data_IF_306173347848
#
_entry.id   IF_306173347848
#
_cell.length_a   1.000
_cell.length_b   1.000
_cell.length_c   1.000
_cell.angle_alpha   90.00
_cell.angle_beta   90.00
_cell.angle_gamma   90.00
#
_symmetry.space_group_name_H-M   'P 1'
#
loop_
_entity.id
_entity.type
_entity.pdbx_description
1 polymer ?
#
# COMPACT_ATOMS: atom_id res chain seq x y z
N UNK A 1 4.87 13.41 10.97
CA UNK A 1 4.20 12.28 10.52
C UNK A 1 2.80 12.03 11.44
N UNK A 2 2.61 11.56 12.40
CA UNK A 2 1.91 10.67 13.24
C UNK A 2 0.51 12.06 13.47
N UNK A 3 1.14 13.62 13.76
CA UNK A 3 0.00 14.52 13.89
C UNK A 3 -0.59 15.14 12.85
N UNK A 4 -0.01 14.62 11.68
CA UNK A 4 -0.63 15.48 10.24
C UNK A 4 -1.37 14.01 9.98
N UNK A 5 -1.44 13.29 10.10
CA UNK A 5 -2.45 11.82 10.11
C UNK A 5 -3.56 11.92 11.06
N UNK A 6 -2.94 12.46 12.18
CA UNK A 6 -4.68 12.71 13.22
C UNK A 6 -5.02 13.31 13.36
N UNK A 7 -4.81 14.81 12.07
CA UNK A 7 -5.65 16.24 11.79
C UNK A 7 -6.22 15.45 10.60
N UNK A 8 -5.88 14.61 9.77
CA UNK A 8 -6.73 14.50 8.57
C UNK A 8 -8.02 13.13 8.49
N UNK A 9 -7.78 12.50 9.48
CA UNK A 9 -8.21 11.13 9.61
C UNK A 9 -8.58 10.27 10.87
N UNK A 10 -8.22 11.11 11.55
CA UNK A 10 -8.48 10.76 13.22
C UNK A 10 -7.86 10.03 13.85
N UNK A 11 -7.36 10.21 14.90
CA UNK A 11 -6.29 9.64 15.91
C UNK A 11 -6.61 7.88 15.51
N UNK A 12 -7.50 7.32 15.43
CA UNK A 12 -7.60 5.92 15.13
C UNK A 12 -7.48 5.25 13.69
N UNK A 13 -7.42 5.73 13.24
CA UNK A 13 -7.00 5.50 11.67
C UNK A 13 -5.54 6.19 11.40
N UNK A 14 -5.16 7.03 11.81
CA UNK A 14 -3.66 7.56 11.73
C UNK A 14 -2.42 6.48 12.20
N UNK A 15 -3.28 5.69 13.52
CA UNK A 15 -2.61 4.89 14.60
C UNK A 15 -2.50 3.86 13.21
N UNK A 16 -3.89 3.40 12.74
CA UNK A 16 -3.63 2.18 12.18
C UNK A 16 -2.61 1.85 10.47
N UNK A 17 -2.74 3.75 9.63
CA UNK A 17 -2.18 3.45 9.02
C UNK A 17 -0.62 3.82 8.95
N UNK A 18 0.16 4.04 10.13
CA UNK A 18 1.15 3.91 10.92
C UNK A 18 1.51 2.93 10.83
N UNK A 19 0.72 1.40 11.80
CA UNK A 19 0.94 0.49 11.98
C UNK A 19 1.36 -0.25 10.64
N UNK A 20 0.09 0.23 9.40
CA UNK A 20 0.64 -0.61 8.04
C UNK A 20 1.51 -0.51 7.32
N UNK A 21 1.73 1.09 7.85
CA UNK A 21 3.58 1.31 6.70
C UNK A 21 4.07 0.44 7.72
N UNK A 22 4.68 0.36 9.11
CA UNK A 22 5.94 -0.08 9.22
C UNK A 22 5.66 -2.20 9.25
N UNK A 23 4.67 -2.53 8.79
CA UNK A 23 4.60 -3.52 8.51
C UNK A 23 4.65 -3.67 7.30
N UNK A 24 4.37 -2.87 5.74
CA UNK A 24 5.18 -3.12 4.79
C UNK A 24 6.68 -2.81 4.79
N UNK A 25 7.44 -1.70 5.64
CA UNK A 25 8.80 -1.55 5.59
C UNK A 25 9.83 -2.77 6.35
N UNK A 26 8.61 -3.87 6.76
CA UNK A 26 9.34 -5.07 7.67
C UNK A 26 9.68 -6.11 6.07
N UNK A 27 8.77 -5.99 5.18
CA UNK A 27 9.01 -7.14 4.14
C UNK A 27 10.24 -6.72 3.21
N UNK A 28 11.13 -7.64 2.19
CA UNK A 28 11.95 -7.27 1.09
C UNK A 28 11.21 -6.93 -0.15
N UNK A 29 10.33 -7.10 -0.20
CA UNK A 29 9.38 -6.71 -1.46
C UNK A 29 7.98 -7.22 -1.31
N UNK A 30 7.13 -6.46 -2.11
CA UNK A 30 5.87 -6.31 -2.49
C UNK A 30 4.79 -7.76 -3.00
N UNK A 31 5.63 -8.42 -3.19
CA UNK A 31 4.90 -10.08 -3.11
C UNK A 31 5.16 -10.59 -1.37
N UNK A 32 5.69 -10.35 -1.52
CA UNK A 32 5.41 -11.18 0.61
C UNK A 32 4.83 -10.50 0.99
N UNK A 33 4.72 -8.81 1.13
CA UNK A 33 4.06 -8.34 1.39
C UNK A 33 2.60 -8.62 1.54
N UNK A 34 1.87 -8.94 -0.04
CA UNK A 34 0.90 -9.30 -0.37
C UNK A 34 0.26 -10.36 0.36
N UNK A 35 0.41 -11.40 0.03
CA UNK A 35 0.95 -12.81 0.62
C UNK A 35 0.82 -12.48 2.52
N UNK A 36 1.70 -11.88 2.89
CA UNK A 36 1.18 -11.39 4.43
C UNK A 36 0.08 -11.02 5.09
N UNK A 37 -0.44 -10.07 4.04
CA UNK A 37 -1.66 -9.16 4.28
C UNK A 37 -2.91 -9.28 3.09
N UNK A 38 -3.30 -10.82 2.56
CA UNK A 38 -4.14 -11.55 2.12
C UNK A 38 -5.44 -10.94 2.89
N UNK A 39 -6.34 -10.04 1.70
CA UNK A 39 -7.57 -9.56 2.40
C UNK A 39 -7.80 -8.48 2.65
N UNK A 40 -6.63 -7.94 3.21
CA UNK A 40 -6.36 -5.84 3.16
C UNK A 40 -5.76 -5.49 2.21
N UNK A 41 -4.69 -5.72 1.47
CA UNK A 41 -4.18 -5.44 0.49
C UNK A 41 -4.42 -6.11 -0.96
N UNK A 42 -4.80 -5.31 -1.85
CA UNK A 42 -4.90 -5.76 -3.18
C UNK A 42 -4.42 -5.36 -4.47
N UNK A 43 -3.49 -5.75 -5.20
CA UNK A 43 -3.19 -5.54 -6.69
C UNK A 43 -4.56 -5.16 -7.45
N UNK A 44 -4.66 -3.67 -7.67
CA UNK A 44 -4.90 -3.24 -9.34
C UNK A 44 -4.26 -3.46 -10.04
N UNK A 45 -5.17 -3.22 -11.64
CA UNK A 45 -4.03 -3.46 -12.70
C UNK A 45 -3.97 -2.82 -13.49
N UNK A 46 -3.52 -1.47 -12.61
CA UNK A 46 -2.60 -0.55 -12.61
C UNK A 46 -1.13 -0.21 -12.39
N UNK A 47 -0.60 -1.59 -11.67
CA UNK A 47 0.33 -1.42 -10.70
C UNK A 47 0.17 -0.46 -9.76
N UNK A 48 -1.62 -0.61 -9.02
CA UNK A 48 -1.52 -0.21 -7.70
C UNK A 48 -1.71 -1.26 -6.60
N UNK A 49 -1.10 -0.90 -5.54
CA UNK A 49 -1.76 -1.83 -4.29
C UNK A 49 -2.75 -0.95 -3.51
N UNK A 50 -3.96 -1.36 -3.32
CA UNK A 50 -4.26 -0.84 -1.86
C UNK A 50 -4.68 -1.25 -0.84
N UNK A 51 -4.49 -1.03 -0.15
CA UNK A 51 -4.53 -1.30 1.56
C UNK A 51 -5.58 -0.44 2.53
N UNK A 52 -6.72 -1.60 2.42
CA UNK A 52 -7.64 -1.22 3.59
C UNK A 52 -7.23 -0.57 5.02
N UNK A 53 -7.71 0.30 5.56
CA UNK A 53 -7.18 0.49 6.91
C UNK A 53 -8.46 0.73 7.87
N UNK A 54 -8.70 0.98 9.15
CA UNK A 54 -9.47 1.78 9.93
C UNK A 54 -10.96 1.47 9.38
N UNK A 55 -11.37 0.46 8.63
CA UNK A 55 -12.75 0.26 8.10
C UNK A 55 -13.01 0.51 7.07
N UNK A 56 -13.01 2.31 6.67
CA UNK A 56 -13.64 2.90 5.49
C UNK A 56 -12.24 3.23 4.82
N UNK A 57 -10.87 3.22 5.04
CA UNK A 57 -10.03 3.98 4.65
C UNK A 57 -9.40 3.36 3.81
N UNK A 58 -8.53 3.44 2.86
CA UNK A 58 -7.70 3.13 1.45
C UNK A 58 -6.25 3.60 1.36
N UNK A 59 -5.22 3.44 1.26
CA UNK A 59 -4.21 4.02 0.81
C UNK A 59 -3.67 2.97 -0.80
N UNK A 60 -3.57 4.03 -1.63
CA UNK A 60 -2.84 3.75 -2.54
C UNK A 60 -1.61 3.44 -3.07
N UNK A 61 -0.54 2.48 -2.96
CA UNK A 61 0.81 2.34 -3.44
C UNK A 61 0.99 2.37 -4.89
N UNK A 62 2.13 2.38 -5.35
CA UNK A 62 2.88 2.26 -6.34
C UNK A 62 4.20 2.06 -6.51
N UNK A 63 4.63 1.57 -7.15
CA UNK A 63 6.01 0.77 -7.11
C UNK A 63 6.92 1.77 -7.78
N UNK A 64 7.79 2.44 -7.31
CA UNK A 64 8.65 3.46 -7.80
C UNK A 64 9.92 3.20 -7.80
N UNK A 65 10.67 4.03 -8.09
CA UNK A 65 12.49 4.00 -8.62
C UNK A 65 12.43 3.02 -9.82
N UNK A 66 14.00 2.36 -9.77
CA UNK A 66 14.32 1.87 -11.16
C UNK A 66 14.98 0.64 -11.25
N UNK A 67 14.51 -0.42 -10.41
CA UNK A 67 14.99 -1.80 -10.32
C UNK A 67 14.08 -2.51 -10.69
N UNK A 68 12.70 -2.40 -9.99
CA UNK A 68 12.09 -3.59 -10.86
C UNK A 68 11.73 -4.10 -12.15
N UNK A 69 11.37 -5.38 -11.99
CA UNK A 69 10.98 -6.15 -13.21
C UNK A 69 9.31 -5.80 -13.87
N UNK A 70 9.01 -5.93 -15.41
CA UNK A 70 7.85 -5.50 -15.76
C UNK A 70 7.60 -6.92 -16.84
N UNK A 71 6.49 -7.27 -16.48
CA UNK A 71 6.13 -8.59 -17.03
C UNK A 71 5.41 -8.28 -18.53
N UNK A 72 5.25 -9.24 -19.30
CA UNK A 72 5.29 -9.35 -20.97
C UNK A 72 3.96 -8.51 -21.18
N UNK A 73 3.05 -8.22 -20.27
CA UNK A 73 2.02 -7.43 -19.97
C UNK A 73 2.24 -6.12 -19.87
N UNK A 74 3.79 -5.56 -19.49
CA UNK A 74 3.49 -4.11 -18.73
C UNK A 74 3.92 -4.57 -17.74
N UNK A 75 2.99 -4.93 -16.82
CA UNK A 75 2.76 -4.41 -15.55
C UNK A 75 4.12 -5.29 -14.62
N UNK A 76 3.78 -4.73 -13.57
CA UNK A 76 5.19 -4.93 -12.00
C UNK A 76 5.09 -6.38 -12.03
N UNK A 77 6.07 -6.65 -12.06
CA UNK A 77 6.46 -7.99 -11.20
C UNK A 77 6.82 -7.72 -9.88
N UNK A 78 5.69 -8.14 -8.72
CA UNK A 78 5.60 -7.49 -7.28
C UNK A 78 7.41 -8.35 -6.43
N UNK A 79 7.13 -9.43 -7.16
CA UNK A 79 8.37 -9.91 -6.29
C UNK A 79 9.86 -9.40 -6.48
N UNK A 80 9.64 -8.42 -7.42
CA UNK A 80 11.10 -7.37 -7.85
C UNK A 80 10.83 -6.17 -7.31
N UNK A 81 9.71 -5.28 -6.60
CA UNK A 81 9.39 -4.35 -6.12
C UNK A 81 9.69 -4.31 -4.94
N UNK A 82 11.10 -3.64 -4.86
CA UNK A 82 11.40 -3.16 -3.21
C UNK A 82 10.89 -1.72 -2.73
N UNK A 83 10.61 -0.83 -3.73
CA UNK A 83 10.13 0.27 -3.20
C UNK A 83 8.66 0.94 -3.43
N UNK A 84 7.62 1.34 -2.44
CA UNK A 84 6.53 1.79 -2.82
C UNK A 84 6.22 3.22 -2.20
N UNK A 85 5.58 3.76 -3.15
CA UNK A 85 5.12 5.36 -2.50
C UNK A 85 3.62 4.95 -2.38
N UNK A 86 2.80 5.69 -1.66
CA UNK A 86 2.04 6.62 -0.73
C UNK A 86 1.80 7.40 -1.89
N UNK A 87 0.52 7.64 -2.86
CA UNK A 87 0.05 8.44 -4.24
C UNK A 87 -1.19 8.98 -3.70
N UNK A 88 -1.88 8.18 -2.71
CA UNK A 88 -3.29 9.10 -2.56
C UNK A 88 -3.49 7.87 -0.72
N UNK A 89 -4.65 8.93 -0.49
CA UNK A 89 -5.41 8.40 1.28
C UNK A 89 -6.50 8.80 1.18
N UNK A 90 -7.60 7.58 0.92
CA UNK A 90 -8.90 8.28 0.80
C UNK A 90 -10.35 7.38 1.16
N UNK A 91 -11.41 7.66 1.88
CA UNK A 91 -12.07 6.44 1.59
C UNK A 91 -11.88 5.49 0.55
N UNK A 92 -12.28 4.25 0.67
CA UNK A 92 -12.23 2.89 0.05
C UNK A 92 -13.40 2.79 -1.36
N UNK A 93 -12.76 3.15 -2.21
CA UNK A 93 -13.90 3.41 -3.49
C UNK A 93 -14.81 2.33 -2.92
N UNK A 94 -16.22 2.34 -2.90
CA UNK A 94 -17.18 0.99 -2.46
C UNK A 94 -17.19 0.50 -4.31
N UNK A 95 -16.76 -0.54 -3.92
CA UNK A 95 -16.85 -1.93 -5.20
C UNK A 95 -18.07 -1.76 -5.97
#
# INVERSE_FOLDING_TARGET
MLSEAEIALGTVNAKALVSIIADIEAHENAEEMLDFMDGIVHAKSNDTLEISFGGNYCAHLVPVGIRFQRGNNGQAIWSTVERLKVTAIGECDAC
#
